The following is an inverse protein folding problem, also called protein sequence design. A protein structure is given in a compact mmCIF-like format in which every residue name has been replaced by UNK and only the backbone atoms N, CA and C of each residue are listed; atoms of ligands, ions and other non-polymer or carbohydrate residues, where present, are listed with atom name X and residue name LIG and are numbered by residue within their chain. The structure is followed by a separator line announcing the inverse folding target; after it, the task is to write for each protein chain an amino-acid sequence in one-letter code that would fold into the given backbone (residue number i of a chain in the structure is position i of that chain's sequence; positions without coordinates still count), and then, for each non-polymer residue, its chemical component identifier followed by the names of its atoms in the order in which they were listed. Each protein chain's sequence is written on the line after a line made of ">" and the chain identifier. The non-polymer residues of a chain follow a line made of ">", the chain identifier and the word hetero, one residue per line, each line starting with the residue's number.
data_IF_607624341202
#
_entry.id   IF_607624341202
#
_cell.length_a   1.000
_cell.length_b   1.000
_cell.length_c   1.000
_cell.angle_alpha   90.00
_cell.angle_beta   90.00
_cell.angle_gamma   90.00
#
_symmetry.space_group_name_H-M   'P 1'
#
loop_
_entity.id
_entity.type
_entity.pdbx_description
1 polymer ?
#
# COMPACT_ATOMS: atom_id res chain seq x y z
N UNK A 1 -19.98 16.81 4.10
CA UNK A 1 -19.09 17.09 2.98
C UNK A 1 -19.25 18.65 2.69
N UNK A 2 -17.75 19.48 2.09
CA UNK A 2 -17.73 20.34 2.19
C UNK A 2 -17.45 21.02 0.51
N UNK A 3 -17.91 22.50 0.40
CA UNK A 3 -17.36 22.75 -1.17
C UNK A 3 -16.56 23.56 -1.32
N UNK A 4 -15.12 22.59 -2.01
CA UNK A 4 -13.98 23.37 -2.02
C UNK A 4 -13.95 24.75 -2.61
N UNK A 5 -13.32 25.67 -2.47
CA UNK A 5 -13.56 26.98 -3.13
C UNK A 5 -12.59 27.22 -4.35
N UNK A 6 -11.43 26.63 -4.04
CA UNK A 6 -10.42 27.12 -5.59
C UNK A 6 -11.59 25.81 -6.31
N UNK A 7 -11.61 24.28 -6.61
CA UNK A 7 -12.08 23.41 -7.39
C UNK A 7 -13.44 23.17 -7.91
N UNK A 8 -14.51 23.96 -7.04
CA UNK A 8 -16.11 23.61 -6.59
C UNK A 8 -16.92 22.71 -7.02
N UNK A 9 -15.86 21.85 -6.46
CA UNK A 9 -15.93 20.08 -5.97
C UNK A 9 -16.62 20.26 -4.53
N UNK A 10 -17.48 18.86 -4.44
CA UNK A 10 -18.06 18.67 -3.48
C UNK A 10 -16.83 17.78 -2.49
N UNK A 11 -16.06 18.11 -1.71
CA UNK A 11 -15.02 17.23 -0.65
C UNK A 11 -15.12 16.73 0.52
N UNK A 12 -14.77 15.59 0.74
CA UNK A 12 -15.18 14.92 2.37
C UNK A 12 -14.29 15.82 3.31
N UNK A 13 -14.62 16.71 4.30
CA UNK A 13 -13.70 17.17 5.16
C UNK A 13 -14.33 16.65 6.58
N UNK A 14 -13.16 16.15 7.45
CA UNK A 14 -13.32 15.78 9.01
C UNK A 14 -13.15 17.17 9.73
N UNK A 15 -13.90 17.36 10.36
CA UNK A 15 -13.68 18.64 11.51
C UNK A 15 -13.31 18.28 12.84
N UNK A 16 -11.92 18.72 13.71
CA UNK A 16 -12.01 18.43 14.74
C UNK A 16 -11.45 19.59 15.43
N UNK A 17 -11.43 19.21 16.99
CA UNK A 17 -10.91 20.48 17.40
C UNK A 17 -9.69 20.06 19.04
N UNK A 18 -8.75 20.63 18.92
CA UNK A 18 -8.26 20.68 19.96
C UNK A 18 -7.69 21.79 20.87
N UNK A 19 -8.50 21.70 22.03
CA UNK A 19 -8.63 22.62 23.58
C UNK A 19 -9.38 23.82 22.54
N UNK A 20 -9.22 25.25 21.90
CA UNK A 20 -10.36 26.16 21.61
C UNK A 20 -9.60 26.21 19.88
N UNK A 21 -8.49 25.27 19.56
CA UNK A 21 -8.40 25.55 17.87
C UNK A 21 -9.42 24.29 17.51
N UNK A 22 -10.09 25.18 16.39
CA UNK A 22 -10.33 23.89 15.16
C UNK A 22 -9.61 23.71 14.00
N UNK A 23 -9.47 22.26 13.65
CA UNK A 23 -8.84 21.81 12.50
C UNK A 23 -10.14 21.55 11.27
N UNK A 24 -9.42 21.19 10.18
CA UNK A 24 -10.03 20.43 9.61
C UNK A 24 -9.15 19.88 8.39
N UNK A 25 -9.38 18.74 8.18
CA UNK A 25 -8.48 17.46 7.04
C UNK A 25 -9.45 16.94 6.31
N UNK A 26 -8.78 17.01 4.44
CA UNK A 26 -9.37 16.54 3.93
C UNK A 26 -9.71 14.91 4.27
N UNK A 27 -10.57 14.29 3.90
CA UNK A 27 -10.48 12.56 4.27
C UNK A 27 -10.81 11.69 2.67
N UNK A 28 -10.06 12.73 1.51
CA UNK A 28 -10.59 11.45 0.48
C UNK A 28 -10.28 10.22 0.39
N UNK A 29 -10.40 9.42 -0.30
CA UNK A 29 -10.47 8.19 -0.29
C UNK A 29 -10.26 7.22 -1.96
N UNK A 30 -9.48 6.64 -2.17
CA UNK A 30 -10.09 6.10 -3.67
C UNK A 30 -10.74 5.01 -3.88
N UNK A 31 -11.43 4.40 -2.59
CA UNK A 31 -12.27 2.98 -2.16
C UNK A 31 -13.49 3.61 -1.65
N UNK A 32 -13.66 4.70 -0.68
CA UNK A 32 -14.04 4.53 0.33
C UNK A 32 -15.33 6.44 0.12
N UNK A 33 -16.18 6.53 0.17
CA UNK A 33 -17.22 7.64 0.43
C UNK A 33 -17.91 7.72 1.52
N UNK A 34 -17.91 8.25 2.49
CA UNK A 34 -18.34 9.45 3.34
C UNK A 34 -19.89 10.03 2.99
N UNK A 35 -20.59 9.62 4.24
CA UNK A 35 -21.71 10.45 4.29
C UNK A 35 -21.85 11.34 4.77
N UNK A 36 -22.50 12.65 4.93
CA UNK A 36 -22.37 14.14 5.41
C UNK A 36 -23.13 13.15 6.85
N UNK A 37 -22.21 13.82 7.96
CA UNK A 37 -22.34 13.65 9.16
C UNK A 37 -21.68 12.33 10.23
N UNK A 38 -21.11 11.81 9.46
CA UNK A 38 -21.00 10.04 9.38
C UNK A 38 -19.52 10.97 10.70
N UNK A 39 -19.62 9.94 11.73
CA UNK A 39 -18.32 9.90 12.63
C UNK A 39 -16.74 8.97 12.04
N UNK A 40 -15.99 9.77 12.26
CA UNK A 40 -14.56 9.27 12.48
C UNK A 40 -13.52 9.54 12.88
N UNK A 41 -12.58 8.24 13.04
CA UNK A 41 -12.00 8.31 14.49
C UNK A 41 -10.57 9.42 13.55
N UNK A 42 -10.23 10.40 13.75
CA UNK A 42 -8.77 11.10 13.51
C UNK A 42 -7.72 10.87 14.31
N UNK A 43 -6.38 10.72 14.00
CA UNK A 43 -5.35 10.11 14.39
C UNK A 43 -4.80 11.57 14.38
N UNK A 44 -4.22 12.23 15.10
CA UNK A 44 -3.27 13.80 15.08
C UNK A 44 -2.12 13.33 16.41
N UNK A 45 -1.19 14.40 15.65
CA UNK A 45 -0.28 14.57 16.66
C UNK A 45 -0.39 15.95 16.96
N UNK A 46 -0.18 16.17 18.20
CA UNK A 46 -0.18 17.75 18.98
C UNK A 46 0.47 18.59 18.11
N UNK A 47 2.11 18.52 18.05
CA UNK A 47 2.82 19.47 17.21
C UNK A 47 2.46 19.46 15.80
N UNK A 48 1.86 18.91 15.50
CA UNK A 48 1.39 18.96 14.10
C UNK A 48 0.16 18.44 13.60
N UNK A 49 -0.76 19.14 13.89
CA UNK A 49 -2.54 19.19 13.87
C UNK A 49 -2.81 19.07 12.40
N UNK A 50 -1.86 19.83 11.49
CA UNK A 50 -2.31 20.07 10.34
C UNK A 50 -1.75 18.40 9.39
N UNK A 51 -0.83 17.41 9.98
CA UNK A 51 -0.72 16.19 9.83
C UNK A 51 -1.66 15.16 9.74
N UNK A 52 -2.53 15.86 10.85
CA UNK A 52 -3.64 14.41 10.82
C UNK A 52 -4.38 13.71 9.79
N UNK A 53 -4.64 12.43 9.62
CA UNK A 53 -5.28 11.79 9.43
C UNK A 53 -6.30 10.72 9.86
N UNK A 54 -7.12 10.35 9.03
CA UNK A 54 -8.34 9.38 9.87
C UNK A 54 -7.80 8.06 9.82
N UNK A 55 -8.56 7.59 10.64
CA UNK A 55 -7.47 6.37 11.31
C UNK A 55 -8.42 5.53 10.00
N UNK A 56 -7.59 4.31 9.51
CA UNK A 56 -8.20 3.91 8.24
C UNK A 56 -6.98 2.03 8.41
N UNK A 57 -7.87 1.24 8.10
CA UNK A 57 -7.42 -0.32 8.37
C UNK A 57 -6.33 -0.28 7.21
N UNK A 58 -6.59 -0.06 5.74
CA UNK A 58 -6.04 0.61 5.18
C UNK A 58 -5.10 1.98 4.57
N UNK A 59 -4.28 2.31 5.05
CA UNK A 59 -3.25 3.53 4.89
C UNK A 59 -2.77 4.28 5.97
N UNK A 60 -3.18 2.56 7.38
CA UNK A 60 -2.24 3.35 8.71
C UNK A 60 -0.67 2.01 8.62
N UNK A 61 -1.18 0.92 8.06
CA UNK A 61 -0.34 -0.22 7.97
C UNK A 61 0.51 -0.36 6.84
N UNK A 62 -0.49 0.19 5.81
CA UNK A 62 0.12 0.19 4.08
C UNK A 62 0.14 1.35 3.63
N UNK A 63 0.64 1.91 3.19
CA UNK A 63 0.82 3.26 2.20
C UNK A 63 0.73 2.52 0.94
N UNK A 64 -0.03 3.21 0.30
CA UNK A 64 0.10 3.08 -1.45
C UNK A 64 1.20 3.18 -2.57
N UNK A 65 1.78 3.98 -2.15
CA UNK A 65 3.17 4.16 -2.48
C UNK A 65 3.66 2.85 -2.62
N UNK A 66 4.31 2.54 -1.02
CA UNK A 66 4.72 1.27 -0.53
C UNK A 66 4.26 -0.11 -1.11
N UNK A 67 2.85 -0.09 -1.23
CA UNK A 67 2.22 -1.19 -1.99
C UNK A 67 2.78 -1.51 -3.78
N UNK A 68 2.77 -0.18 -4.01
CA UNK A 68 2.65 -0.04 -5.47
C UNK A 68 4.43 -0.49 -5.81
N UNK A 69 5.46 -0.19 -4.54
CA UNK A 69 6.52 0.02 -4.77
C UNK A 69 7.52 -1.02 -4.89
N UNK A 70 6.09 -2.48 -3.46
CA UNK A 70 6.62 -3.49 -3.23
C UNK A 70 5.95 -4.60 -4.48
N UNK A 71 4.60 -4.18 -5.15
CA UNK A 71 4.23 -4.84 -6.39
C UNK A 71 5.52 -4.51 -7.59
N UNK A 72 6.09 -3.64 -8.00
CA UNK A 72 6.89 -3.16 -8.57
C UNK A 72 7.96 -4.23 -8.67
N UNK A 73 8.82 -4.41 -7.00
CA UNK A 73 9.81 -5.07 -6.92
C UNK A 73 9.50 -5.90 -7.42
N UNK A 74 8.58 -7.17 -6.70
CA UNK A 74 7.87 -8.27 -7.30
C UNK A 74 8.00 -8.54 -8.62
N UNK A 75 7.22 -7.79 -9.50
CA UNK A 75 7.48 -7.69 -11.05
C UNK A 75 9.13 -8.30 -11.44
N UNK A 76 9.64 -6.79 -10.87
CA UNK A 76 10.99 -6.73 -11.43
C UNK A 76 11.65 -7.66 -11.42
N UNK A 77 11.89 -8.64 -10.06
CA UNK A 77 12.20 -9.84 -8.87
C UNK A 77 11.71 -11.01 -10.10
N UNK A 78 10.38 -11.09 -10.05
CA UNK A 78 9.89 -12.23 -11.26
C UNK A 78 10.83 -12.31 -12.53
N UNK A 79 10.72 -11.25 -13.19
CA UNK A 79 11.36 -11.03 -14.33
C UNK A 79 12.78 -11.64 -14.76
N UNK A 80 13.47 -11.42 -13.48
CA UNK A 80 14.75 -11.42 -13.46
C UNK A 80 15.03 -13.14 -13.01
N UNK A 81 14.39 -13.64 -12.31
CA UNK A 81 14.27 -15.15 -12.22
C UNK A 81 13.62 -16.02 -13.35
N UNK A 82 12.68 -15.36 -14.24
CA UNK A 82 12.73 -15.79 -15.73
C UNK A 82 13.40 -15.99 -16.70
N UNK A 83 14.25 -15.00 -16.60
CA UNK A 83 15.61 -14.63 -17.50
C UNK A 83 16.14 -15.57 -17.23
N UNK A 84 16.98 -15.43 -15.98
CA UNK A 84 17.68 -16.40 -15.38
C UNK A 84 17.48 -18.18 -16.14
N UNK A 85 16.08 -18.38 -15.44
CA UNK A 85 15.48 -19.74 -15.78
C UNK A 85 15.75 -20.35 -17.07
N UNK A 86 15.02 -19.22 -18.09
CA UNK A 86 15.13 -19.59 -19.51
C UNK A 86 16.35 -19.64 -20.28
N UNK A 87 17.62 -18.61 -19.88
CA UNK A 87 18.95 -18.93 -20.61
C UNK A 87 19.73 -19.35 -19.25
N UNK A 88 20.01 -20.54 -19.27
CA UNK A 88 20.69 -21.29 -18.41
C UNK A 88 22.11 -20.95 -18.72
N UNK A 89 22.93 -20.94 -17.82
CA UNK A 89 24.86 -20.81 -18.14
C UNK A 89 25.17 -22.62 -18.00
N UNK A 90 26.53 -22.47 -19.16
CA UNK A 90 26.83 -23.25 -19.25
C UNK A 90 26.57 -24.46 -18.77
N UNK A 91 26.76 -24.32 -17.55
CA UNK A 91 27.45 -25.06 -16.81
C UNK A 91 26.39 -25.81 -15.84
N UNK A 92 25.16 -24.90 -15.49
CA UNK A 92 23.93 -24.98 -15.50
C UNK A 92 22.96 -26.20 -16.41
N UNK A 93 23.52 -25.86 -17.56
CA UNK A 93 22.66 -26.93 -18.81
C UNK A 93 23.25 -28.17 -18.20
N UNK A 94 24.62 -28.36 -18.05
CA UNK A 94 25.38 -29.58 -18.25
C UNK A 94 25.09 -30.51 -16.94
N UNK A 95 24.56 -29.65 -15.77
CA UNK A 95 24.25 -29.83 -14.86
C UNK A 95 22.48 -30.55 -14.62
N UNK A 96 21.80 -29.87 -15.46
CA UNK A 96 20.47 -30.40 -15.24
C UNK A 96 20.42 -31.77 -16.69
N UNK A 97 21.39 -31.59 -17.60
CA UNK A 97 21.79 -32.83 -18.59
C UNK A 97 21.79 -34.15 -18.13
N UNK A 98 22.86 -33.86 -16.67
CA UNK A 98 23.32 -34.99 -16.42
C UNK A 98 22.87 -35.21 -14.61
N UNK A 99 21.59 -34.41 -14.68
CA UNK A 99 20.53 -34.48 -13.40
C UNK A 99 20.17 -36.50 -13.07
N UNK A 100 20.38 -37.27 -12.49
CA UNK A 100 19.76 -38.45 -11.94
C UNK A 100 19.09 -37.79 -10.96
N UNK A 101 17.54 -38.52 -11.01
CA UNK A 101 16.64 -38.13 -10.02
C UNK A 101 17.44 -39.08 -8.87
N UNK A 102 17.04 -38.52 -7.41
CA UNK A 102 17.28 -39.31 -6.41
C UNK A 102 16.28 -39.98 -6.36
N UNK A 103 16.25 -41.52 -6.10
CA UNK A 103 15.14 -42.29 -5.46
C UNK A 103 14.78 -42.06 -3.51
N UNK A 104 13.87 -40.86 -4.09
CA UNK A 104 13.32 -40.43 -2.97
C UNK A 104 11.98 -41.78 -2.23
N UNK A 105 12.56 -42.01 -0.48
CA UNK A 105 11.93 -42.83 0.27
C UNK A 105 10.57 -42.55 0.59
N UNK A 106 9.75 -43.36 0.33
CA UNK A 106 8.52 -42.52 1.11
C UNK A 106 8.42 -41.72 1.82
N UNK A 107 9.03 -42.21 3.10
CA UNK A 107 8.67 -41.74 4.17
C UNK A 107 10.71 -41.03 4.91
N UNK A 108 10.64 -39.77 5.03
CA UNK A 108 11.62 -39.19 6.26
C UNK A 108 11.32 -37.95 6.74
#
# INVERSE_FOLDING_TARGET
>A
MVRDSTSNKMIPKAFYSIGVNQYAIQVAYPLLTYQSNEKVTVIFETEHPSKASVYRFWGYWLHWEELLGSIIAAIVLFQIAVSITNNPTESAMKEQMDYIPEKKTKYD
#
